data_IF_069169739462
#
_entry.id   IF_069169739462
#
_cell.length_a   1.000
_cell.length_b   1.000
_cell.length_c   1.000
_cell.angle_alpha   90.00
_cell.angle_beta   90.00
_cell.angle_gamma   90.00
#
_symmetry.space_group_name_H-M   'P 1'
#
loop_
_entity.id
_entity.type
_entity.pdbx_description
1 polymer ?
#
# COMPACT_ATOMS: atom_id res chain seq x y z
N UNK A 1 -18.38 -15.45 33.60
CA UNK A 1 -17.99 -15.64 32.68
C UNK A 1 -17.51 -17.00 32.62
N UNK A 2 -18.14 -18.06 31.57
CA UNK A 2 -17.62 -19.17 31.70
C UNK A 2 -16.25 -19.71 30.89
N UNK A 3 -15.40 -20.17 31.07
CA UNK A 3 -14.19 -20.69 30.45
C UNK A 3 -14.29 -20.49 29.07
N UNK A 4 -15.42 -21.20 28.46
CA UNK A 4 -16.00 -21.74 27.12
C UNK A 4 -15.85 -20.04 26.62
N UNK A 5 -16.67 -19.01 26.97
CA UNK A 5 -16.34 -17.87 26.84
C UNK A 5 -15.40 -17.33 26.72
N UNK A 6 -14.46 -17.30 27.82
CA UNK A 6 -13.03 -16.88 28.00
C UNK A 6 -12.41 -16.94 26.89
N UNK A 7 -12.09 -18.62 26.44
CA UNK A 7 -11.48 -19.16 25.14
C UNK A 7 -12.13 -18.51 23.77
N UNK A 8 -13.25 -18.37 23.53
CA UNK A 8 -13.59 -18.01 22.29
C UNK A 8 -13.45 -16.34 22.45
N UNK A 9 -13.51 -15.91 23.49
CA UNK A 9 -13.16 -14.27 23.17
C UNK A 9 -11.71 -14.46 23.09
N UNK A 10 -10.95 -14.71 23.72
CA UNK A 10 -9.17 -15.11 23.21
C UNK A 10 -8.95 -15.69 21.69
N UNK A 11 -9.73 -16.32 21.09
CA UNK A 11 -9.47 -17.02 20.12
C UNK A 11 -9.86 -15.81 19.15
N UNK A 12 -10.86 -15.17 19.43
CA UNK A 12 -11.41 -14.15 18.29
C UNK A 12 -10.35 -12.66 18.38
N UNK A 13 -9.48 -12.16 19.22
CA UNK A 13 -8.48 -11.52 19.67
C UNK A 13 -7.02 -11.89 18.78
N UNK A 14 -7.28 -12.95 19.02
CA UNK A 14 -5.97 -13.72 17.84
C UNK A 14 -6.14 -13.65 16.52
N UNK A 15 -7.22 -13.50 16.23
CA UNK A 15 -7.55 -13.39 14.70
C UNK A 15 -7.49 -11.71 14.38
N UNK A 16 -8.38 -10.99 14.74
CA UNK A 16 -8.61 -10.01 15.12
C UNK A 16 -7.23 -9.11 14.65
N UNK A 17 -6.26 -9.47 15.75
CA UNK A 17 -4.66 -8.98 15.38
C UNK A 17 -4.26 -9.60 14.23
N UNK A 18 -4.50 -11.07 13.82
CA UNK A 18 -3.79 -11.46 12.87
C UNK A 18 -4.21 -11.22 10.97
N UNK A 19 -5.49 -10.31 11.50
CA UNK A 19 -6.44 -9.77 9.76
C UNK A 19 -5.71 -8.09 10.17
N UNK A 20 -5.16 -7.38 11.55
CA UNK A 20 -4.66 -6.21 11.27
C UNK A 20 -3.70 -6.06 10.93
N UNK A 21 -2.23 -7.24 11.06
CA UNK A 21 -0.90 -7.88 11.10
C UNK A 21 -1.24 -7.58 9.46
N UNK A 22 -1.90 -8.57 8.86
CA UNK A 22 -2.10 -8.22 7.55
C UNK A 22 -2.19 -7.32 6.62
N UNK A 23 -3.14 -6.37 7.47
CA UNK A 23 -3.66 -5.01 6.54
C UNK A 23 -2.94 -4.53 6.55
N UNK A 24 -1.68 -4.00 7.32
CA UNK A 24 -0.55 -3.67 7.99
C UNK A 24 0.94 -4.05 6.46
N UNK A 25 0.61 -5.23 6.48
CA UNK A 25 1.87 -5.84 5.64
C UNK A 25 0.96 -5.47 4.05
N UNK A 26 -0.10 -5.56 3.90
CA UNK A 26 -0.63 -5.20 2.51
C UNK A 26 -0.55 -4.10 2.11
N UNK A 27 -0.73 -2.43 3.03
CA UNK A 27 -0.01 -1.53 2.97
C UNK A 27 1.17 -1.46 2.97
N UNK A 28 2.07 -2.01 3.68
CA UNK A 28 3.35 -1.58 3.26
C UNK A 28 4.04 -2.40 1.84
N UNK A 29 3.51 -3.68 1.41
CA UNK A 29 4.04 -4.02 0.32
C UNK A 29 3.37 -2.99 -0.92
N UNK A 30 2.36 -2.23 -1.04
CA UNK A 30 1.79 -1.50 -1.75
C UNK A 30 2.57 -0.21 -1.74
N UNK A 31 2.73 0.89 -0.54
CA UNK A 31 3.68 1.48 -0.59
C UNK A 31 5.30 1.41 -1.10
N UNK A 32 5.61 0.23 -0.48
CA UNK A 32 6.84 -0.47 -1.32
C UNK A 32 7.37 -0.18 -2.53
N UNK A 33 6.09 -0.79 -3.47
CA UNK A 33 5.97 -1.29 -5.20
C UNK A 33 5.71 0.26 -5.35
N UNK A 34 4.52 1.31 -4.99
CA UNK A 34 4.87 2.39 -5.82
C UNK A 34 5.58 3.59 -5.63
N UNK A 35 6.70 3.42 -4.71
CA UNK A 35 8.12 3.72 -4.95
C UNK A 35 9.33 3.33 -5.36
N UNK A 36 9.23 1.87 -5.50
CA UNK A 36 9.86 1.79 -7.01
C UNK A 36 9.24 1.78 -8.01
N UNK A 37 8.11 1.71 -8.29
CA UNK A 37 7.61 2.40 -9.60
C UNK A 37 7.87 3.73 -9.89
N UNK A 38 8.03 4.32 -8.70
CA UNK A 38 8.55 6.20 -8.68
C UNK A 38 9.90 6.24 -9.48
N UNK A 39 10.52 5.11 -8.23
CA UNK A 39 11.95 5.04 -8.90
C UNK A 39 12.06 4.67 -10.45
N UNK A 40 11.57 3.91 -11.01
CA UNK A 40 12.04 3.63 -12.14
C UNK A 40 11.58 4.89 -13.06
N UNK A 41 10.45 5.27 -13.10
CA UNK A 41 9.86 6.43 -13.11
C UNK A 41 10.35 7.37 -13.90
N UNK A 42 11.24 8.22 -12.50
CA UNK A 42 12.27 9.16 -12.60
C UNK A 42 13.42 8.66 -13.24
N UNK A 43 14.07 7.51 -13.09
CA UNK A 43 15.14 7.40 -13.70
C UNK A 43 14.90 7.38 -15.29
N UNK A 44 13.81 6.88 -16.01
CA UNK A 44 13.65 6.47 -17.42
C UNK A 44 13.38 7.41 -17.74
N UNK A 45 12.46 8.41 -17.03
CA UNK A 45 11.67 9.83 -17.52
C UNK A 45 12.60 11.06 -17.03
N UNK A 46 13.79 11.48 -16.90
CA UNK A 46 13.84 12.78 -16.04
C UNK A 46 13.38 13.99 -15.85
N UNK A 47 12.42 14.41 -16.98
CA UNK A 47 11.47 15.12 -16.69
C UNK A 47 10.88 14.96 -15.75
N UNK A 48 10.13 13.97 -15.52
CA UNK A 48 8.89 13.99 -14.30
C UNK A 48 9.12 14.27 -13.00
N UNK A 49 10.91 14.88 -12.72
CA UNK A 49 11.24 15.32 -11.52
C UNK A 49 10.53 16.94 -11.23
N UNK A 50 10.21 17.29 -11.48
CA UNK A 50 10.08 18.81 -11.57
C UNK A 50 8.93 19.08 -11.81
N UNK A 51 8.05 17.96 -12.44
CA UNK A 51 6.33 17.84 -12.70
C UNK A 51 5.65 17.48 -11.59
N UNK A 52 4.17 18.63 -11.07
CA UNK A 52 3.59 17.74 -10.19
C UNK A 52 2.64 16.72 -10.11
N UNK A 53 1.65 16.27 -9.88
CA UNK A 53 1.29 14.97 -9.67
C UNK A 53 0.10 15.25 -11.22
N UNK A 54 -0.41 16.56 -11.13
CA UNK A 54 -1.49 16.79 -12.19
C UNK A 54 -0.71 16.75 -13.50
N UNK A 55 0.40 17.46 -13.23
CA UNK A 55 1.04 17.60 -14.34
C UNK A 55 1.92 16.68 -14.54
N UNK A 56 2.27 15.60 -14.37
CA UNK A 56 2.76 14.19 -14.61
C UNK A 56 2.13 13.02 -14.83
N UNK A 57 0.34 13.29 -14.57
CA UNK A 57 -0.35 12.37 -14.95
C UNK A 57 -0.65 12.63 -16.57
N UNK A 58 -1.09 13.80 -16.07
CA UNK A 58 -1.54 14.97 -18.18
C UNK A 58 -0.48 14.45 -18.80
N UNK A 59 0.80 14.90 -18.35
CA UNK A 59 2.24 13.77 -19.68
C UNK A 59 2.04 12.52 -19.71
N UNK A 60 1.61 12.17 -18.82
CA UNK A 60 1.82 10.66 -19.02
C UNK A 60 0.45 9.98 -19.97
N UNK A 61 -0.41 10.55 -20.02
CA UNK A 61 -1.53 10.31 -20.83
C UNK A 61 -1.52 10.71 -22.18
N UNK A 62 -0.59 11.60 -22.46
CA UNK A 62 -0.88 12.54 -23.51
C UNK A 62 0.46 11.26 -24.10
N UNK A 63 1.75 11.23 -23.69
CA UNK A 63 2.71 9.75 -24.12
C UNK A 63 2.05 8.08 -24.43
N UNK A 64 1.09 8.32 -23.82
CA UNK A 64 0.64 6.66 -24.03
C UNK A 64 -0.68 6.87 -25.02
N UNK A 65 -0.78 8.15 -25.61
CA UNK A 65 -2.10 8.13 -26.86
C UNK A 65 -1.78 8.52 -27.91
#
# INVERSE_FOLDING_TARGET
>A
MTDNEKKLIQARHRLEEAQARDRVKQRKARTRRLIQEGAVLEKALPQTLSMDLNELETYLHELAN
#
